data_IF_589177066805
#
_entry.id   IF_589177066805
#
_cell.length_a   1.000
_cell.length_b   1.000
_cell.length_c   1.000
_cell.angle_alpha   90.00
_cell.angle_beta   90.00
_cell.angle_gamma   90.00
#
_symmetry.space_group_name_H-M   'P 1'
#
loop_
_entity.id
_entity.type
_entity.pdbx_description
1 polymer ?
#
# COMPACT_ATOMS: atom_id res chain seq x y z
N UNK A 1 -18.46 -6.15 10.41
CA UNK A 1 -17.61 -5.11 10.04
C UNK A 1 -16.97 -5.16 8.08
N UNK A 2 -16.96 -4.43 7.20
CA UNK A 2 -16.29 -4.30 5.47
C UNK A 2 -14.79 -3.95 5.92
N UNK A 3 -13.93 -5.30 5.54
CA UNK A 3 -12.74 -5.33 5.13
C UNK A 3 -12.57 -4.33 4.12
N UNK A 4 -11.31 -3.45 4.53
CA UNK A 4 -11.35 -1.92 3.54
C UNK A 4 -10.56 -3.33 2.16
N UNK A 5 -10.93 -2.70 0.88
CA UNK A 5 -10.29 -3.56 -0.40
C UNK A 5 -9.72 -2.72 -1.59
N UNK A 6 -8.99 -3.18 -2.31
CA UNK A 6 -8.31 -2.47 -3.22
C UNK A 6 -9.54 -2.86 -4.37
N UNK A 7 -10.07 -2.32 -5.32
CA UNK A 7 -10.82 -2.76 -6.88
C UNK A 7 -10.08 -2.23 -7.77
N UNK A 8 -9.14 -1.50 -7.93
CA UNK A 8 -8.73 -1.27 -9.13
C UNK A 8 -7.22 -0.89 -9.04
N UNK A 9 -6.10 -0.59 -10.20
CA UNK A 9 -5.31 0.39 -10.35
C UNK A 9 -4.62 0.47 -11.78
N UNK A 10 -4.75 1.57 -11.94
CA UNK A 10 -4.18 1.97 -13.14
C UNK A 10 -2.78 3.18 -13.16
N UNK A 11 -1.92 2.56 -13.63
CA UNK A 11 -0.13 2.85 -13.37
C UNK A 11 0.47 2.89 -14.84
N UNK A 12 1.23 3.88 -15.03
CA UNK A 12 1.98 4.27 -15.49
C UNK A 12 3.64 3.23 -14.84
N UNK A 13 3.85 2.70 -15.09
CA UNK A 13 4.95 1.77 -13.78
C UNK A 13 6.06 0.50 -14.22
N UNK A 14 7.20 0.73 -14.49
CA UNK A 14 8.03 0.29 -15.04
C UNK A 14 7.32 -0.96 -16.57
N UNK A 15 7.25 -2.16 -16.54
CA UNK A 15 7.02 -2.41 -17.42
C UNK A 15 4.96 -2.59 -18.08
N UNK A 16 4.57 -1.62 -16.91
CA UNK A 16 3.01 -1.82 -17.09
C UNK A 16 2.59 -0.10 -17.21
N UNK A 17 1.70 -0.15 -18.23
CA UNK A 17 0.64 1.12 -18.61
C UNK A 17 -0.18 0.55 -18.76
N UNK A 18 -1.78 1.50 -18.29
CA UNK A 18 -2.61 0.97 -18.23
C UNK A 18 -3.61 0.41 -17.12
N UNK A 19 -4.94 0.05 -17.06
CA UNK A 19 -5.71 -0.32 -15.33
C UNK A 19 -5.79 -1.79 -15.62
N UNK A 20 -5.57 -2.26 -14.41
CA UNK A 20 -6.41 -3.64 -13.52
C UNK A 20 -7.18 -3.08 -12.43
N UNK A 21 -8.61 -4.12 -13.44
CA UNK A 21 -9.23 -4.49 -12.39
C UNK A 21 -9.54 -5.58 -11.58
N UNK A 22 -9.60 -5.32 -9.80
CA UNK A 22 -9.74 -6.64 -9.42
C UNK A 22 -11.10 -7.13 -9.41
N UNK A 23 -11.37 -8.65 -9.39
CA UNK A 23 -12.49 -9.22 -8.72
C UNK A 23 -12.98 -8.32 -7.73
N UNK A 24 -14.72 -8.34 -7.37
CA UNK A 24 -15.32 -7.14 -6.46
C UNK A 24 -15.47 -8.52 -5.28
N UNK A 25 -15.62 -9.70 -5.72
CA UNK A 25 -15.79 -11.05 -4.83
C UNK A 25 -14.51 -11.43 -3.75
N UNK A 26 -15.14 -11.82 -2.88
CA UNK A 26 -14.24 -11.81 -1.58
C UNK A 26 -13.08 -13.32 -1.93
N UNK A 27 -13.34 -13.47 -3.25
CA UNK A 27 -12.30 -14.91 -3.62
C UNK A 27 -11.11 -14.25 -3.45
N UNK A 28 -9.68 -15.28 -3.47
CA UNK A 28 -8.60 -15.47 -3.70
C UNK A 28 -8.49 -14.76 -4.94
N UNK A 29 -7.33 -13.92 -5.42
CA UNK A 29 -7.11 -13.43 -6.82
C UNK A 29 -5.75 -14.16 -6.64
N UNK A 30 -5.74 -14.95 -7.63
CA UNK A 30 -4.02 -15.36 -8.43
C UNK A 30 -3.88 -14.15 -9.59
N UNK A 31 -2.18 -13.53 -9.66
CA UNK A 31 -1.96 -13.00 -10.75
C UNK A 31 -1.16 -13.98 -11.50
N UNK A 32 -1.09 -14.23 -12.75
CA UNK A 32 -0.21 -15.60 -13.02
C UNK A 32 0.32 -15.08 -14.70
N UNK A 33 1.34 -15.38 -14.71
CA UNK A 33 1.94 -14.93 -15.72
C UNK A 33 3.63 -15.70 -16.05
N UNK A 34 4.25 -15.58 -17.07
CA UNK A 34 5.75 -16.15 -17.20
C UNK A 34 6.34 -15.35 -16.20
N UNK A 35 7.68 -15.74 -16.08
CA UNK A 35 8.68 -14.95 -15.39
C UNK A 35 9.38 -13.23 -16.01
N UNK A 36 9.48 -12.75 -15.34
CA UNK A 36 9.74 -11.38 -15.71
C UNK A 36 8.67 -10.88 -16.75
N UNK A 37 7.59 -10.79 -16.56
CA UNK A 37 6.00 -10.20 -17.03
C UNK A 37 5.86 -9.63 -16.09
N UNK A 38 6.35 -9.07 -14.90
CA UNK A 38 6.39 -7.50 -14.17
C UNK A 38 5.06 -7.83 -13.36
N UNK A 39 4.80 -9.41 -12.44
CA UNK A 39 3.87 -9.91 -11.31
C UNK A 39 4.19 -9.00 -10.16
N UNK A 40 5.96 -8.97 -9.82
CA UNK A 40 6.31 -8.64 -8.78
C UNK A 40 5.84 -6.87 -8.71
N UNK A 41 6.10 -6.42 -10.03
CA UNK A 41 6.14 -5.33 -10.44
C UNK A 41 4.76 -4.56 -10.20
N UNK A 42 3.75 -5.61 -10.42
CA UNK A 42 2.65 -4.83 -10.50
C UNK A 42 1.93 -4.79 -8.68
N UNK A 43 2.05 -5.74 -8.58
CA UNK A 43 2.04 -5.92 -6.77
C UNK A 43 2.94 -5.27 -6.22
N UNK A 44 3.75 -4.67 -6.21
CA UNK A 44 4.73 -3.32 -5.44
C UNK A 44 4.41 -2.13 -6.04
N UNK A 45 3.77 -1.67 -7.37
CA UNK A 45 3.34 -0.36 -7.56
C UNK A 45 1.63 -0.26 -6.81
N UNK A 46 1.07 -0.99 -6.34
CA UNK A 46 -0.21 -1.29 -5.55
C UNK A 46 0.69 -0.86 -4.16
N UNK A 47 1.92 -1.08 -3.66
CA UNK A 47 1.73 -0.63 -2.52
C UNK A 47 2.34 1.18 -2.43
N UNK A 48 3.01 1.12 -3.46
CA UNK A 48 3.94 2.58 -3.83
C UNK A 48 2.51 3.04 -4.31
N UNK A 49 1.71 2.93 -4.70
CA UNK A 49 0.82 4.37 -4.96
C UNK A 49 -0.12 4.58 -3.33
N UNK A 50 0.11 3.76 -2.95
CA UNK A 50 -0.45 3.57 -1.18
C UNK A 50 0.54 4.56 -0.21
N UNK A 51 1.78 3.80 0.05
CA UNK A 51 2.74 4.39 0.60
C UNK A 51 4.25 5.08 0.24
N UNK A 52 4.38 5.56 -1.26
CA UNK A 52 5.11 6.27 -1.75
C UNK A 52 6.49 5.26 -1.32
N UNK A 53 7.65 5.87 -2.17
CA UNK A 53 9.05 5.79 -2.16
C UNK A 53 9.59 7.06 -0.89
N UNK A 54 10.56 5.99 -0.22
CA UNK A 54 11.65 6.66 1.05
C UNK A 54 13.09 7.25 0.62
N UNK A 55 12.89 8.25 -0.75
CA UNK A 55 13.92 8.77 -1.72
C UNK A 55 14.86 8.77 -1.03
N UNK A 56 15.49 9.19 0.27
CA UNK A 56 16.31 9.40 0.89
C UNK A 56 17.32 7.91 1.21
N UNK A 57 16.74 6.74 1.26
CA UNK A 57 16.95 5.71 1.34
C UNK A 57 17.51 5.19 -0.52
N UNK A 58 18.96 4.69 -0.50
CA UNK A 58 19.72 4.37 -1.54
C UNK A 58 19.03 3.47 -2.37
N UNK A 59 18.39 2.41 -1.93
CA UNK A 59 17.53 1.21 -2.24
C UNK A 59 16.66 1.64 -3.16
N UNK A 60 15.45 2.66 -1.83
CA UNK A 60 14.69 2.92 -2.56
C UNK A 60 14.71 4.18 -3.58
N UNK A 61 15.60 4.59 -3.85
CA UNK A 61 15.92 5.64 -4.83
C UNK A 61 16.17 4.93 -6.07
N UNK A 62 16.46 3.66 -5.82
CA UNK A 62 17.29 3.04 -7.12
C UNK A 62 16.63 2.01 -7.65
N UNK A 63 15.36 1.42 -6.75
CA UNK A 63 14.24 0.96 -7.13
C UNK A 63 13.23 1.50 -8.02
N UNK A 64 12.92 3.32 -7.30
CA UNK A 64 12.42 4.39 -8.07
C UNK A 64 12.57 3.71 -10.04
N UNK A 65 14.03 4.55 -9.72
CA UNK A 65 14.66 4.65 -11.13
C UNK A 65 14.63 3.14 -12.11
N UNK A 66 14.66 2.09 -11.59
CA UNK A 66 14.52 1.08 -12.14
C UNK A 66 13.13 0.67 -12.18
N UNK A 67 11.98 1.40 -12.24
CA UNK A 67 10.62 1.57 -12.21
C UNK A 67 9.70 2.76 -12.97
N UNK A 68 10.89 3.40 -13.82
CA UNK A 68 10.34 4.38 -14.48
C UNK A 68 9.61 3.34 -15.70
N UNK A 69 8.44 4.68 -16.15
CA UNK A 69 7.79 3.37 -17.21
C UNK A 69 8.90 3.26 -18.86
N UNK A 70 8.37 2.17 -19.14
CA UNK A 70 9.31 2.26 -20.46
C UNK A 70 8.70 2.50 -21.55
N UNK A 71 7.41 3.67 -20.94
CA UNK A 71 6.61 4.49 -22.16
C UNK A 71 7.35 5.97 -22.38
N UNK A 72 8.29 5.82 -21.59
CA UNK A 72 9.11 7.37 -21.18
C UNK A 72 7.98 8.42 -20.74
N UNK A 73 7.01 7.68 -20.09
CA UNK A 73 5.61 9.07 -19.33
C UNK A 73 6.43 9.03 -17.78
N UNK A 74 6.05 9.93 -17.22
CA UNK A 74 6.03 9.96 -15.81
C UNK A 74 5.32 8.96 -14.88
N UNK A 75 6.30 8.68 -14.16
CA UNK A 75 6.05 7.37 -13.22
C UNK A 75 4.78 7.88 -12.14
N UNK A 76 3.35 7.46 -12.43
CA UNK A 76 1.82 7.68 -11.44
C UNK A 76 1.39 6.65 -11.67
N UNK A 77 0.39 5.90 -10.60
CA UNK A 77 -0.19 5.46 -10.47
C UNK A 77 -1.67 5.95 -9.91
N UNK A 78 -2.47 5.41 -9.82
CA UNK A 78 -4.11 5.53 -9.09
C UNK A 78 -4.87 4.21 -8.54
N UNK A 79 -5.01 4.42 -7.35
CA UNK A 79 -5.41 2.85 -7.04
C UNK A 79 -7.15 3.50 -6.66
N UNK A 80 -8.05 2.95 -6.81
CA UNK A 80 -9.27 2.48 -6.08
C UNK A 80 -9.39 1.41 -4.92
N UNK A 81 -9.72 2.04 -3.62
CA UNK A 81 -9.89 1.22 -2.62
C UNK A 81 -11.07 1.85 -2.00
N UNK A 82 -11.87 0.52 -1.81
CA UNK A 82 -12.98 0.92 -0.23
C UNK A 82 -12.59 1.11 0.89
N UNK A 83 -12.80 1.56 1.96
CA UNK A 83 -11.98 1.74 3.04
C UNK A 83 -13.92 0.49 3.69
N UNK A 84 -13.14 0.71 5.30
CA UNK A 84 -14.00 -0.08 6.07
C UNK A 84 -15.42 0.47 6.43
N UNK A 85 -16.08 1.46 6.19
CA UNK A 85 -16.89 2.39 6.27
C UNK A 85 -18.12 1.94 4.74
N UNK A 86 -16.97 1.63 3.99
CA UNK A 86 -17.71 1.38 2.64
C UNK A 86 -17.64 2.33 1.64
N UNK A 87 -16.73 3.78 1.91
CA UNK A 87 -16.79 4.70 1.24
C UNK A 87 -15.67 4.22 -0.25
N UNK A 88 -15.48 4.63 -0.80
CA UNK A 88 -14.86 4.41 -2.13
C UNK A 88 -14.04 5.80 -2.22
N UNK A 89 -12.61 5.53 -3.05
CA UNK A 89 -11.64 7.07 -2.79
C UNK A 89 -10.97 6.53 -3.73
N UNK A 90 -10.43 7.30 -4.76
CA UNK A 90 -9.77 7.57 -5.71
C UNK A 90 -8.11 7.72 -5.42
N UNK A 91 -7.20 7.53 -5.47
CA UNK A 91 -5.90 7.90 -4.50
C UNK A 91 -5.39 7.88 -5.66
N UNK A 92 -4.87 9.24 -6.47
CA UNK A 92 -3.43 9.62 -7.38
C UNK A 92 -2.29 9.76 -6.37
N UNK A 93 -1.09 9.13 -7.71
CA UNK A 93 -0.17 9.53 -7.02
C UNK A 93 0.94 9.65 -7.69
N UNK A 94 2.14 10.83 -7.94
CA UNK A 94 2.72 11.10 -8.75
C UNK A 94 4.11 10.14 -7.89
N UNK A 95 5.02 9.63 -8.75
CA UNK A 95 6.36 8.97 -7.85
C UNK A 95 7.35 9.87 -8.24
N UNK A 96 7.46 11.19 -8.70
CA UNK A 96 8.24 12.31 -8.88
C UNK A 96 8.15 13.11 -8.24
N UNK A 97 7.20 13.81 -8.01
CA UNK A 97 6.91 14.78 -6.74
C UNK A 97 6.85 14.43 -5.44
N UNK A 98 6.66 13.17 -5.19
CA UNK A 98 5.50 12.78 -4.21
C UNK A 98 4.13 13.36 -4.00
N UNK A 99 3.52 14.02 -4.92
CA UNK A 99 2.16 14.71 -4.23
C UNK A 99 1.48 13.35 -4.92
N UNK A 100 0.17 13.29 -3.30
CA UNK A 100 -0.96 12.44 -3.57
C UNK A 100 -2.34 13.14 -3.51
N UNK A 101 -3.04 13.11 -4.28
CA UNK A 101 -4.33 13.66 -4.60
C UNK A 101 -5.51 12.28 -4.53
N UNK A 102 -6.20 12.46 -3.18
CA UNK A 102 -7.50 11.92 -3.31
C UNK A 102 -8.73 12.36 -3.26
N UNK A 103 -9.54 11.64 -4.25
CA UNK A 103 -11.09 12.06 -4.17
C UNK A 103 -12.12 11.03 -3.77
N UNK A 104 -13.19 11.51 -3.13
CA UNK A 104 -14.47 10.92 -2.99
C UNK A 104 -14.91 10.27 -3.82
N UNK A 105 -15.00 9.32 -4.59
CA UNK A 105 -15.80 8.88 -5.78
C UNK A 105 -17.25 9.08 -5.62
N UNK A 106 -17.94 9.10 -5.01
CA UNK A 106 -19.48 9.17 -4.30
C UNK A 106 -19.76 10.65 -4.69
N UNK A 107 -19.18 11.47 -3.76
CA UNK A 107 -18.87 12.88 -3.78
C UNK A 107 -18.23 13.59 -5.17
N UNK A 108 -17.75 12.91 -5.77
CA UNK A 108 -16.49 13.56 -7.12
C UNK A 108 -15.67 14.70 -6.36
N UNK A 109 -15.40 15.23 -5.03
CA UNK A 109 -14.62 15.94 -4.62
C UNK A 109 -13.22 15.09 -3.83
N UNK A 110 -12.03 16.13 -4.01
CA UNK A 110 -11.16 16.06 -3.41
C UNK A 110 -11.18 16.11 -2.13
N UNK A 111 -10.61 15.23 -0.96
CA UNK A 111 -11.01 15.15 -0.16
C UNK A 111 -9.01 15.40 0.62
N UNK A 112 -8.02 15.53 -0.04
CA UNK A 112 -6.86 15.63 0.01
C UNK A 112 -6.20 15.59 -0.96
N UNK A 113 -5.00 16.58 -0.89
CA UNK A 113 -4.22 17.01 -2.04
C UNK A 113 -2.82 17.43 -0.96
N UNK A 114 -1.53 16.79 -1.47
CA UNK A 114 -0.58 17.56 -0.69
C UNK A 114 0.95 15.90 -0.42
N UNK A 115 1.85 16.56 0.23
CA UNK A 115 2.69 15.60 -0.20
C UNK A 115 2.39 14.69 0.71
N UNK A 116 2.83 13.62 0.21
CA UNK A 116 2.68 11.84 0.18
C UNK A 116 3.96 11.59 0.72
N UNK A 117 4.80 11.53 1.12
CA UNK A 117 6.48 11.03 1.58
C UNK A 117 6.13 10.24 2.30
N UNK A 118 6.69 9.09 2.56
CA UNK A 118 6.20 8.43 3.54
C UNK A 118 7.40 8.87 5.12
N UNK A 119 8.21 9.45 4.72
CA UNK A 119 9.20 10.01 5.63
C UNK A 119 9.20 11.93 6.02
N UNK A 120 8.10 11.95 5.37
CA UNK A 120 7.92 13.46 5.79
C UNK A 120 7.36 14.00 7.02
N UNK A 121 8.37 14.90 7.43
CA UNK A 121 7.68 15.77 8.54
C UNK A 121 6.48 16.68 8.40
N UNK A 122 6.28 16.71 7.51
CA UNK A 122 5.30 17.83 7.10
C UNK A 122 3.81 17.23 7.60
N UNK A 123 2.81 18.39 7.92
CA UNK A 123 1.74 18.13 8.14
C UNK A 123 0.93 17.33 7.35
N UNK A 124 0.92 18.00 5.93
CA UNK A 124 0.57 17.08 4.86
C UNK A 124 1.04 15.72 4.73
N UNK A 125 2.23 14.96 4.95
CA UNK A 125 2.66 13.84 4.99
C UNK A 125 1.90 13.14 6.45
N UNK A 126 2.26 13.65 7.65
CA UNK A 126 1.54 12.83 8.57
C UNK A 126 -0.17 13.02 8.08
N UNK A 127 -0.98 13.85 7.40
CA UNK A 127 -2.38 13.69 8.02
C UNK A 127 -2.87 12.47 5.98
N UNK A 128 -1.77 12.56 5.72
CA UNK A 128 -1.84 11.24 4.22
C UNK A 128 -1.92 10.10 4.80
N UNK A 129 -1.01 9.43 6.05
CA UNK A 129 -0.21 8.31 6.60
C UNK A 129 -1.41 8.60 7.90
N UNK A 130 -2.12 9.48 8.38
CA UNK A 130 -3.59 9.19 9.12
C UNK A 130 -4.30 8.72 8.11
N UNK A 131 -4.87 9.20 7.14
CA UNK A 131 -5.90 9.02 6.31
C UNK A 131 -6.24 7.47 5.68
N UNK A 132 -4.12 7.39 5.13
CA UNK A 132 -4.16 5.46 4.84
C UNK A 132 -4.61 4.90 6.28
N UNK A 133 -3.88 5.41 7.19
CA UNK A 133 -4.13 3.78 8.68
C UNK A 133 -5.74 3.95 8.85
N UNK A 134 -6.29 4.94 8.57
CA UNK A 134 -8.22 5.24 8.71
C UNK A 134 -8.52 4.33 7.62
N UNK A 135 -8.20 3.79 6.30
CA UNK A 135 -8.41 3.03 5.29
C UNK A 135 -8.65 1.52 5.50
N UNK A 136 -6.96 1.72 5.59
CA UNK A 136 -6.40 0.33 5.07
C UNK A 136 -5.79 -0.51 6.43
N UNK A 137 -5.85 0.47 7.69
CA UNK A 137 -5.34 0.26 9.31
C UNK A 137 -4.04 0.08 8.91
N UNK A 138 -3.16 0.87 7.87
CA UNK A 138 -1.72 1.10 8.35
C UNK A 138 -1.32 2.25 7.61
N UNK A 139 -0.36 3.22 8.39
CA UNK A 139 -0.33 4.37 7.25
C UNK A 139 0.48 4.09 6.89
N UNK A 140 1.86 3.33 7.20
CA UNK A 140 3.12 3.34 6.59
C UNK A 140 3.43 1.70 5.79
N UNK A 141 4.26 1.65 4.85
CA UNK A 141 4.62 0.33 4.12
C UNK A 141 5.45 -0.73 5.20
N UNK A 142 6.09 -0.01 5.91
CA UNK A 142 6.76 -1.09 6.60
C UNK A 142 5.73 -2.24 7.65
N UNK A 143 4.81 -1.60 8.50
CA UNK A 143 3.65 -2.70 9.11
C UNK A 143 2.88 -3.19 8.36
N UNK A 144 2.52 -2.56 7.11
CA UNK A 144 1.78 -3.31 5.97
C UNK A 144 2.49 -4.57 5.35
N UNK A 145 3.88 -4.23 5.10
CA UNK A 145 4.97 -5.48 4.87
C UNK A 145 5.14 -6.50 5.43
N UNK A 146 5.45 -6.17 6.99
CA UNK A 146 5.36 -7.42 7.60
C UNK A 146 4.26 -8.03 8.29
N UNK A 147 2.82 -7.60 7.96
CA UNK A 147 1.66 -8.21 8.31
C UNK A 147 0.71 -8.64 7.31
N UNK A 148 1.18 -8.59 6.17
CA UNK A 148 -0.17 -8.32 4.76
C UNK A 148 0.49 -8.97 3.50
N UNK A 149 1.83 -8.57 3.58
CA UNK A 149 2.46 -8.98 2.33
C UNK A 149 3.08 -9.97 2.76
N UNK A 150 3.13 -11.73 2.27
CA UNK A 150 3.93 -12.29 2.06
C UNK A 150 4.88 -12.75 0.85
N UNK A 151 6.56 -12.09 0.72
CA UNK A 151 7.32 -12.13 0.13
C UNK A 151 7.29 -13.66 -0.44
N UNK A 152 8.52 -13.58 -2.29
CA UNK A 152 8.64 -14.35 -2.35
C UNK A 152 10.28 -14.80 -1.27
N UNK A 153 9.86 -16.34 -0.89
CA UNK A 153 11.07 -16.61 -0.18
C UNK A 153 10.98 -16.02 1.54
N UNK A 154 9.94 -15.15 2.14
CA UNK A 154 9.96 -14.91 3.40
C UNK A 154 9.53 -16.14 4.22
N UNK A 155 8.84 -16.96 3.73
CA UNK A 155 8.00 -18.54 4.33
C UNK A 155 8.91 -19.09 5.18
N UNK A 156 10.33 -18.64 5.97
CA UNK A 156 11.01 -19.54 6.37
C UNK A 156 11.66 -18.56 7.66
N UNK A 157 11.08 -17.36 8.05
CA UNK A 157 11.29 -17.17 9.55
C UNK A 157 10.45 -15.41 9.73
N UNK A 158 8.92 -16.37 10.16
CA UNK A 158 7.93 -15.59 10.53
C UNK A 158 8.52 -14.93 12.02
N UNK A 159 9.10 -13.78 12.19
CA UNK A 159 9.52 -13.38 13.16
C UNK A 159 7.84 -12.85 13.58
N UNK A 160 6.69 -12.88 14.38
CA UNK A 160 6.27 -11.82 15.05
C UNK A 160 6.83 -10.60 15.70
N UNK A 161 6.40 -9.70 15.23
CA UNK A 161 7.08 -8.17 15.34
C UNK A 161 6.43 -7.86 16.82
N UNK A 162 6.54 -6.93 17.61
CA UNK A 162 5.95 -6.39 18.85
C UNK A 162 4.79 -5.35 18.36
N UNK A 163 4.71 -4.71 16.78
CA UNK A 163 3.70 -4.13 16.24
C UNK A 163 2.43 -4.77 16.01
N UNK A 164 2.96 -6.24 15.20
CA UNK A 164 1.94 -7.09 14.44
C UNK A 164 1.34 -7.58 16.22
N UNK A 165 1.71 -7.75 17.06
CA UNK A 165 1.55 -7.95 18.31
C UNK A 165 0.21 -6.98 18.87
N UNK A 166 0.72 -6.11 19.17
CA UNK A 166 -0.44 -4.68 19.01
C UNK A 166 -1.62 -4.73 18.62
N UNK A 167 -1.49 -5.05 16.97
CA UNK A 167 -2.34 -4.77 15.91
C UNK A 167 -3.18 -5.97 16.41
N UNK A 168 -2.98 -6.93 16.91
CA UNK A 168 -3.74 -8.35 16.86
C UNK A 168 -4.25 -8.38 18.27
N UNK A 169 -3.73 -7.75 19.18
CA UNK A 169 -4.29 -8.34 20.76
C UNK A 169 -5.52 -7.19 21.27
N UNK A 170 -5.57 -5.76 20.27
CA UNK A 170 -6.15 -4.74 20.96
C UNK A 170 -6.15 -4.54 22.19
N UNK A 171 -5.28 -3.64 22.65
CA UNK A 171 -4.57 -2.74 24.07
C UNK A 171 -3.87 -3.67 24.44
N UNK A 172 -2.95 -3.26 25.10
CA UNK A 172 -1.56 -4.16 25.70
C UNK A 172 -1.82 -4.72 26.78
N UNK A 173 -2.69 -5.23 27.63
CA UNK A 173 -2.69 -5.97 28.62
C UNK A 173 -3.12 -7.55 27.79
N UNK A 174 -3.78 -7.67 26.41
CA UNK A 174 -3.59 -8.95 25.94
C UNK A 174 -2.24 -9.31 25.12
N UNK A 175 -1.32 -8.48 24.88
CA UNK A 175 0.16 -8.97 24.24
C UNK A 175 0.70 -10.26 25.26
N UNK A 176 0.56 -10.20 26.36
CA UNK A 176 1.43 -10.91 27.30
C UNK A 176 0.60 -12.14 27.69
N UNK A 177 -0.85 -12.13 27.40
CA UNK A 177 -1.66 -13.39 27.36
C UNK A 177 -1.26 -13.97 26.05
N UNK A 178 -1.36 -13.62 25.10
CA UNK A 178 -1.16 -14.13 24.22
C UNK A 178 0.02 -14.66 23.58
N UNK A 179 0.97 -14.27 24.26
CA UNK A 179 2.56 -14.71 24.17
C UNK A 179 2.90 -15.65 24.86
N UNK A 180 1.95 -15.98 25.98
CA UNK A 180 1.83 -16.79 27.17
C UNK A 180 1.44 -18.51 26.31
N UNK A 181 0.13 -17.88 25.64
CA UNK A 181 -0.43 -19.10 25.04
C UNK A 181 0.32 -19.64 23.94
N UNK A 182 1.25 -19.46 23.41
CA UNK A 182 2.25 -19.43 22.21
C UNK A 182 3.58 -20.08 22.38
N UNK A 183 3.88 -20.59 23.98
CA UNK A 183 5.35 -21.10 24.20
C UNK A 183 4.79 -22.46 25.20
N UNK A 184 3.53 -23.02 25.27
CA UNK A 184 3.15 -24.11 25.41
C UNK A 184 2.74 -24.88 24.68
#
# INVERSE_FOLDING_TARGET
MNSPRLEAIELEYGCHSGRFDLPVDQRPVVIAGRNGSGKTTLLEAFLRSLYGFTRRRPEERQLLELRRPWSGRPAQAQVWLRATDGTRFAIHRDFSSDEVVVSDEAAGQEVFRGDGNPVGVRSESRRYQDLARGWIGFGTLEPYRSTAWIAQGELVDTKLDDELLRAAAGTHRRVEAALGELRD
#
